data_IF_408929200798
#
_entry.id   IF_408929200798
#
_cell.length_a   1.000
_cell.length_b   1.000
_cell.length_c   1.000
_cell.angle_alpha   90.00
_cell.angle_beta   90.00
_cell.angle_gamma   90.00
#
_symmetry.space_group_name_H-M   'P 1'
#
loop_
_entity.id
_entity.type
_entity.pdbx_description
1 polymer ?
#
# COMPACT_ATOMS: atom_id res chain seq x y z
N UNK A 1 66.19 -52.44 -24.86
CA UNK A 1 64.66 -52.46 -25.77
C UNK A 1 64.17 -51.27 -25.62
N UNK A 2 64.50 -49.82 -25.63
CA UNK A 2 64.25 -49.29 -26.58
C UNK A 2 62.47 -49.39 -26.41
N UNK A 3 61.67 -47.63 -26.51
CA UNK A 3 61.77 -46.30 -26.92
C UNK A 3 60.46 -45.87 -26.11
N UNK A 4 60.49 -44.89 -25.06
CA UNK A 4 60.53 -43.23 -25.58
C UNK A 4 58.49 -43.25 -26.27
N UNK A 5 57.73 -42.54 -25.92
CA UNK A 5 57.06 -41.48 -26.55
C UNK A 5 56.18 -41.03 -25.35
N UNK A 6 56.61 -39.49 -24.83
CA UNK A 6 56.20 -38.39 -25.23
C UNK A 6 55.86 -38.07 -25.78
N UNK A 7 54.55 -37.69 -25.02
CA UNK A 7 53.25 -36.71 -25.48
C UNK A 7 52.86 -35.86 -24.68
N UNK A 8 53.41 -35.20 -23.98
CA UNK A 8 52.91 -34.26 -23.08
C UNK A 8 52.45 -32.90 -23.80
N UNK A 9 51.62 -32.53 -24.88
CA UNK A 9 50.69 -31.95 -25.45
C UNK A 9 49.77 -31.25 -24.58
N UNK A 10 50.53 -30.58 -23.76
CA UNK A 10 50.28 -29.27 -22.82
C UNK A 10 49.80 -28.21 -23.85
N UNK A 11 49.17 -27.85 -25.31
CA UNK A 11 48.95 -27.06 -25.84
C UNK A 11 48.75 -25.76 -24.55
N UNK A 12 49.30 -25.12 -24.55
CA UNK A 12 49.31 -23.67 -23.61
C UNK A 12 49.03 -22.93 -24.50
N UNK A 13 47.48 -23.51 -25.07
CA UNK A 13 47.12 -22.13 -26.25
C UNK A 13 47.32 -21.06 -24.83
N UNK A 14 47.99 -19.87 -25.58
CA UNK A 14 47.57 -18.41 -24.89
C UNK A 14 46.84 -17.82 -24.70
N UNK A 15 45.91 -18.03 -23.06
CA UNK A 15 44.24 -17.45 -23.09
C UNK A 15 44.33 -16.32 -23.62
N UNK A 16 43.58 -15.44 -24.35
CA UNK A 16 44.12 -14.22 -24.61
C UNK A 16 43.76 -13.28 -23.24
N UNK A 17 44.21 -12.67 -23.09
CA UNK A 17 44.76 -11.92 -22.13
C UNK A 17 43.53 -10.88 -22.13
N UNK A 18 43.00 -10.87 -21.05
CA UNK A 18 41.72 -9.93 -21.00
C UNK A 18 41.60 -8.88 -21.23
N UNK A 19 40.80 -8.20 -22.18
CA UNK A 19 41.17 -6.71 -22.41
C UNK A 19 40.66 -6.27 -21.69
N UNK A 20 40.83 -4.67 -21.37
CA UNK A 20 39.90 -3.68 -20.48
C UNK A 20 38.88 -3.82 -20.92
N UNK A 21 38.61 -3.52 -22.08
CA UNK A 21 37.06 -3.83 -22.34
C UNK A 21 35.98 -4.53 -21.83
N UNK A 22 36.60 -5.66 -21.77
CA UNK A 22 35.76 -7.05 -21.69
C UNK A 22 35.80 -6.97 -19.93
N UNK A 23 36.76 -6.61 -19.13
CA UNK A 23 36.41 -6.56 -18.04
C UNK A 23 35.29 -5.36 -17.23
N UNK A 24 35.52 -4.19 -18.34
CA UNK A 24 34.35 -3.03 -18.04
C UNK A 24 32.87 -3.41 -18.34
N UNK A 25 32.75 -4.21 -19.60
CA UNK A 25 31.71 -4.66 -19.94
C UNK A 25 31.06 -5.93 -18.58
N UNK A 26 31.73 -6.99 -18.61
CA UNK A 26 31.90 -7.71 -17.36
C UNK A 26 30.94 -7.11 -16.18
N UNK A 27 31.56 -6.37 -15.38
CA UNK A 27 31.71 -5.25 -14.37
C UNK A 27 30.41 -4.70 -14.90
N UNK A 28 29.74 -4.11 -15.73
CA UNK A 28 28.85 -3.15 -15.83
C UNK A 28 27.33 -4.28 -16.51
N UNK A 29 27.80 -5.63 -16.60
CA UNK A 29 26.59 -6.70 -16.72
C UNK A 29 26.28 -7.21 -14.82
N UNK A 30 26.80 -6.92 -14.64
CA UNK A 30 27.29 -7.32 -13.17
C UNK A 30 25.99 -6.41 -12.42
N UNK A 31 26.54 -5.20 -12.09
CA UNK A 31 25.67 -4.33 -12.01
C UNK A 31 24.56 -3.70 -12.41
N UNK A 32 24.58 -4.58 -13.87
CA UNK A 32 23.13 -4.48 -14.66
C UNK A 32 22.26 -5.75 -13.83
N UNK A 33 22.66 -6.94 -13.43
CA UNK A 33 21.83 -8.11 -13.04
C UNK A 33 21.52 -7.25 -11.72
N UNK A 34 22.53 -7.23 -10.57
CA UNK A 34 22.08 -6.49 -9.48
C UNK A 34 20.86 -6.04 -9.29
N UNK A 35 21.07 -4.59 -9.73
CA UNK A 35 19.98 -3.48 -10.09
C UNK A 35 18.14 -4.31 -10.59
N UNK A 36 18.18 -5.36 -11.68
CA UNK A 36 17.73 -5.87 -11.88
C UNK A 36 17.10 -6.59 -10.79
N UNK A 37 17.52 -7.45 -9.83
CA UNK A 37 17.27 -8.42 -9.04
C UNK A 37 16.87 -7.67 -7.89
N UNK A 38 17.06 -6.54 -7.65
CA UNK A 38 16.55 -5.74 -6.32
C UNK A 38 15.42 -4.92 -7.11
N UNK A 39 15.12 -4.81 -7.90
CA UNK A 39 14.05 -4.18 -8.59
C UNK A 39 12.64 -5.89 -8.61
N UNK A 40 13.48 -6.79 -8.80
CA UNK A 40 12.36 -7.94 -8.74
C UNK A 40 11.76 -8.24 -7.74
N UNK A 41 12.72 -8.32 -6.49
CA UNK A 41 12.96 -8.32 -5.45
C UNK A 41 11.81 -7.10 -4.83
N UNK A 42 11.50 -6.17 -5.03
CA UNK A 42 10.74 -4.97 -4.46
C UNK A 42 9.59 -5.29 -5.47
N UNK A 43 9.52 -5.76 -6.09
CA UNK A 43 8.25 -6.20 -7.35
C UNK A 43 7.55 -7.11 -6.54
N UNK A 44 8.20 -8.09 -6.52
CA UNK A 44 7.79 -9.36 -5.12
C UNK A 44 7.03 -9.14 -3.98
N UNK A 45 8.07 -8.10 -3.23
CA UNK A 45 7.69 -7.74 -1.85
C UNK A 45 6.30 -6.87 -1.72
N UNK A 46 6.18 -6.03 -3.13
CA UNK A 46 4.82 -5.42 -2.91
C UNK A 46 3.82 -5.81 -3.11
N UNK A 47 3.94 -6.88 -4.47
CA UNK A 47 3.12 -7.96 -5.18
C UNK A 47 2.19 -8.54 -3.54
N UNK A 48 3.51 -9.20 -2.69
CA UNK A 48 3.07 -9.97 -1.65
C UNK A 48 2.05 -9.15 -0.36
N UNK A 49 2.41 -7.81 -0.35
CA UNK A 49 2.26 -6.77 0.74
C UNK A 49 0.41 -6.14 -0.03
N UNK A 50 0.42 -6.03 -1.20
CA UNK A 50 -0.80 -5.62 -1.92
C UNK A 50 -1.88 -6.71 -2.26
N UNK A 51 -1.31 -8.23 -1.94
CA UNK A 51 -2.51 -8.94 -1.71
C UNK A 51 -2.94 -9.09 -0.44
N UNK A 52 -1.98 -8.84 0.74
CA UNK A 52 -2.29 -9.17 1.64
C UNK A 52 -2.99 -8.44 1.89
N UNK A 53 -3.25 -6.59 1.78
CA UNK A 53 -3.45 -5.15 1.63
C UNK A 53 -5.54 -6.02 0.79
N UNK A 54 -5.10 -6.77 0.03
CA UNK A 54 -6.25 -6.86 -0.96
C UNK A 54 -6.92 -7.65 -0.24
N UNK A 55 -6.63 -8.64 0.52
CA UNK A 55 -7.08 -9.73 1.21
C UNK A 55 -7.77 -9.12 2.09
N UNK A 56 -6.83 -8.11 3.23
CA UNK A 56 -7.53 -7.63 3.89
C UNK A 56 -8.58 -6.45 3.73
N UNK A 57 -8.73 -5.92 2.68
CA UNK A 57 -9.48 -5.37 2.36
C UNK A 57 -10.79 -5.85 2.01
N UNK A 58 -10.98 -6.88 1.34
CA UNK A 58 -12.24 -7.44 1.04
C UNK A 58 -13.07 -8.55 2.60
N UNK A 59 -12.40 -8.25 3.26
CA UNK A 59 -12.81 -9.00 4.57
C UNK A 59 -13.52 -7.89 5.15
N UNK A 60 -12.63 -6.64 5.11
CA UNK A 60 -13.46 -5.40 6.01
C UNK A 60 -14.80 -5.09 5.30
N UNK A 61 -14.72 -5.25 3.99
CA UNK A 61 -15.88 -4.86 3.25
C UNK A 61 -17.11 -6.50 3.12
N UNK A 62 -16.68 -7.35 3.57
CA UNK A 62 -17.91 -8.23 3.83
C UNK A 62 -17.87 -8.18 5.28
N UNK A 63 -16.83 -7.58 6.21
CA UNK A 63 -17.93 -7.36 7.39
C UNK A 63 -18.18 -6.52 7.51
N UNK A 64 -18.19 -5.13 6.57
CA UNK A 64 -19.05 -4.01 6.49
C UNK A 64 -20.50 -4.60 6.25
N UNK A 65 -20.24 -5.15 4.92
CA UNK A 65 -21.70 -5.96 4.63
C UNK A 65 -22.81 -6.49 5.51
N UNK A 66 -21.69 -7.35 6.24
CA UNK A 66 -22.89 -8.68 7.17
C UNK A 66 -23.08 -7.59 8.10
N UNK A 67 -22.51 -6.70 9.04
CA UNK A 67 -23.11 -5.52 9.79
C UNK A 67 -23.64 -4.89 9.61
N UNK A 68 -23.97 -3.83 8.06
CA UNK A 68 -25.40 -3.63 7.52
C UNK A 68 -26.42 -4.40 7.48
N UNK A 69 -26.17 -5.56 7.23
CA UNK A 69 -27.16 -6.74 7.51
C UNK A 69 -27.93 -6.45 8.48
N UNK A 70 -26.56 -6.79 9.74
CA UNK A 70 -27.41 -6.77 10.73
C UNK A 70 -28.14 -5.27 11.37
N UNK A 71 -28.06 -4.48 11.01
CA UNK A 71 -28.61 -3.19 11.27
C UNK A 71 -29.85 -3.21 11.10
N UNK A 72 -30.16 -3.59 9.60
CA UNK A 72 -31.61 -3.89 9.25
C UNK A 72 -32.00 -4.57 10.02
N UNK A 73 -31.58 -5.66 10.73
CA UNK A 73 -32.84 -6.39 11.23
C UNK A 73 -32.84 -6.02 12.74
N UNK A 74 -31.85 -5.36 13.32
CA UNK A 74 -31.54 -4.83 14.59
C UNK A 74 -32.74 -3.64 14.53
N UNK A 75 -33.28 -2.55 13.38
CA UNK A 75 -34.22 -2.06 13.22
C UNK A 75 -35.18 -2.42 13.34
N UNK A 76 -35.33 -3.59 12.09
CA UNK A 76 -36.81 -4.80 12.94
C UNK A 76 -37.24 -5.03 14.21
N UNK A 77 -36.39 -5.37 14.15
CA UNK A 77 -36.29 -6.16 15.76
C UNK A 77 -36.90 -4.93 16.96
N UNK A 78 -36.30 -4.06 16.63
CA UNK A 78 -36.80 -2.53 17.96
C UNK A 78 -37.80 -2.37 17.60
N UNK A 79 -38.47 -2.06 16.29
CA UNK A 79 -39.56 -2.42 15.96
C UNK A 79 -40.83 -3.25 16.03
N UNK A 80 -40.99 -4.19 15.87
CA UNK A 80 -41.21 -5.36 16.41
C UNK A 80 -41.36 -5.49 18.22
N UNK A 81 -40.02 -5.08 18.85
CA UNK A 81 -40.53 -5.01 20.24
C UNK A 81 -41.48 -3.96 20.65
N UNK A 82 -41.57 -2.57 20.09
CA UNK A 82 -42.03 -1.79 20.79
C UNK A 82 -43.66 -1.39 20.40
N UNK A 83 -43.78 -2.80 18.38
CA UNK A 83 -44.90 -2.80 18.50
C UNK A 83 -46.27 -3.99 19.49
N UNK A 84 -45.15 -4.86 20.53
CA UNK A 84 -45.97 -4.88 21.67
C UNK A 84 -47.01 -4.62 22.30
N UNK A 85 -46.40 -3.17 22.56
CA UNK A 85 -46.67 -2.10 23.50
C UNK A 85 -47.50 -0.83 22.79
N UNK A 86 -47.39 -0.58 21.66
CA UNK A 86 -47.35 0.79 20.72
C UNK A 86 -47.96 0.30 19.21
N UNK A 87 -48.76 1.09 18.39
CA UNK A 87 -49.08 0.51 17.14
C UNK A 87 -47.34 0.77 16.41
N UNK A 88 -47.34 -0.26 15.40
CA UNK A 88 -46.36 -0.18 14.24
C UNK A 88 -46.34 1.17 14.06
N UNK A 89 -47.19 2.10 13.64
CA UNK A 89 -45.95 3.71 13.24
C UNK A 89 -45.62 4.44 14.16
N UNK A 90 -46.29 4.03 15.52
CA UNK A 90 -44.99 4.85 16.23
C UNK A 90 -43.87 4.24 17.09
N UNK A 91 -44.04 2.58 16.69
CA UNK A 91 -42.44 1.73 16.71
C UNK A 91 -41.49 2.51 15.48
N UNK A 92 -41.96 2.70 14.49
CA UNK A 92 -40.96 3.22 13.39
C UNK A 92 -40.95 4.35 13.43
N UNK A 93 -41.55 5.63 14.13
CA UNK A 93 -40.95 6.82 14.53
C UNK A 93 -40.01 6.94 15.36
N UNK A 94 -40.20 6.22 16.51
CA UNK A 94 -39.00 5.85 17.47
C UNK A 94 -38.29 5.67 17.22
N UNK A 95 -38.13 4.60 15.99
CA UNK A 95 -36.39 4.13 15.77
C UNK A 95 -36.22 4.64 14.99
N UNK A 96 -36.82 5.56 13.75
CA UNK A 96 -36.58 6.66 12.59
C UNK A 96 -35.92 7.94 13.81
N UNK A 97 -36.40 8.29 14.73
CA UNK A 97 -36.24 9.14 15.53
C UNK A 97 -34.54 8.94 16.56
N UNK A 98 -34.55 7.33 16.80
CA UNK A 98 -33.08 7.08 17.25
C UNK A 98 -32.18 7.27 16.30
N UNK A 99 -32.51 6.67 14.77
CA UNK A 99 -31.27 6.73 13.57
C UNK A 99 -30.53 8.64 13.97
N UNK A 100 -31.64 9.62 13.71
CA UNK A 100 -31.44 10.80 13.66
C UNK A 100 -30.78 10.87 14.83
N UNK A 101 -30.92 10.36 15.89
CA UNK A 101 -30.19 11.07 17.03
C UNK A 101 -28.71 10.60 16.88
N UNK A 102 -28.81 9.48 16.85
CA UNK A 102 -27.11 8.68 16.35
C UNK A 102 -26.63 9.76 15.06
N UNK A 103 -26.84 9.99 13.80
CA UNK A 103 -26.41 10.58 12.51
C UNK A 103 -26.23 12.43 13.05
N UNK A 104 -27.13 13.18 13.89
CA UNK A 104 -26.95 14.32 14.31
C UNK A 104 -25.52 14.26 15.44
N UNK A 105 -25.22 12.93 16.21
CA UNK A 105 -24.32 13.04 16.99
C UNK A 105 -22.66 12.70 16.52
N UNK A 106 -23.14 11.66 14.76
CA UNK A 106 -22.10 11.24 14.18
C UNK A 106 -21.25 12.86 13.40
N UNK A 107 -22.57 13.21 13.06
CA UNK A 107 -21.88 14.26 11.93
C UNK A 107 -21.51 15.55 13.23
N UNK A 108 -21.72 15.60 14.45
CA UNK A 108 -21.15 16.88 15.70
C UNK A 108 -19.64 16.09 15.33
N UNK A 109 -19.65 14.97 15.64
CA UNK A 109 -18.29 14.53 16.16
C UNK A 109 -17.30 14.25 15.03
N UNK A 110 -17.98 13.96 13.23
CA UNK A 110 -17.21 14.59 12.57
C UNK A 110 -16.77 16.49 12.29
N UNK A 111 -17.81 16.82 12.32
CA UNK A 111 -17.69 18.30 12.25
C UNK A 111 -16.34 18.37 12.85
N UNK A 112 -15.76 17.99 14.53
CA UNK A 112 -15.10 18.02 15.22
C UNK A 112 -13.67 17.52 15.08
N UNK A 113 -13.68 16.64 14.51
CA UNK A 113 -12.30 16.23 13.75
C UNK A 113 -11.84 16.67 12.72
N UNK A 114 -12.66 17.23 12.00
CA UNK A 114 -12.34 18.03 10.92
C UNK A 114 -11.78 19.65 11.15
N UNK A 115 -12.43 20.22 12.76
CA UNK A 115 -11.63 21.72 13.07
C UNK A 115 -10.47 21.34 13.49
N UNK A 116 -10.25 20.46 13.66
CA UNK A 116 -8.50 20.44 14.35
C UNK A 116 -7.55 20.63 12.82
N UNK A 117 -7.98 19.57 11.57
CA UNK A 117 -7.53 19.37 10.45
C UNK A 117 -6.58 20.91 9.66
N UNK A 118 -6.15 21.51 10.17
CA UNK A 118 -5.34 22.82 9.39
C UNK A 118 -4.61 22.30 7.74
N UNK A 119 -6.10 22.25 6.99
CA UNK A 119 -6.27 21.82 5.95
C UNK A 119 -5.20 22.48 5.07
N UNK A 120 -3.83 23.27 5.12
CA UNK A 120 -3.12 23.49 4.51
C UNK A 120 -1.32 22.98 5.12
N UNK A 121 -0.83 22.55 4.49
CA UNK A 121 0.65 21.97 4.75
C UNK A 121 1.15 23.28 5.06
N UNK A 122 1.93 23.92 6.01
CA UNK A 122 1.69 25.28 6.21
C UNK A 122 3.50 24.98 6.44
N UNK A 123 3.75 24.04 6.57
CA UNK A 123 5.32 23.25 6.56
C UNK A 123 5.87 23.26 5.57
N UNK A 124 4.83 22.33 4.47
CA UNK A 124 5.57 21.77 3.05
C UNK A 124 5.53 23.31 2.29
N UNK A 125 4.70 24.38 2.45
CA UNK A 125 4.31 25.61 1.73
C UNK A 125 5.55 26.36 1.92
N UNK A 126 5.55 26.08 3.16
CA UNK A 126 7.23 27.42 3.57
C UNK A 126 8.43 26.91 3.29
N UNK A 127 8.30 25.20 3.18
CA UNK A 127 9.75 25.15 2.63
C UNK A 127 9.55 25.16 1.11
N UNK A 128 8.97 24.85 0.44
CA UNK A 128 8.48 24.90 -0.85
C UNK A 128 9.13 26.65 -1.38
N UNK A 129 8.51 27.74 -0.30
CA UNK A 129 8.79 29.21 -0.51
C UNK A 129 10.26 29.63 -0.24
N UNK A 130 10.49 28.70 0.96
CA UNK A 130 12.50 29.46 1.06
C UNK A 130 12.80 28.46 -0.11
N UNK A 131 12.59 27.35 -0.18
CA UNK A 131 13.65 26.83 -1.83
C UNK A 131 13.25 27.82 -2.90
N UNK A 132 12.38 28.22 -3.63
CA UNK A 132 11.68 28.93 -4.63
C UNK A 132 12.78 30.67 -4.55
N UNK A 133 12.45 30.95 -2.69
CA UNK A 133 13.51 32.20 -2.59
C UNK A 133 14.98 32.18 -2.78
N UNK A 134 15.37 31.33 -2.10
CA UNK A 134 16.78 30.62 -2.55
C UNK A 134 17.59 30.48 -4.20
N UNK A 135 16.70 30.00 -4.80
CA UNK A 135 17.08 29.71 -6.53
C UNK A 135 16.95 31.55 -7.03
N UNK A 136 15.77 32.19 -6.39
CA UNK A 136 16.01 33.53 -7.15
C UNK A 136 16.84 34.43 -7.04
N UNK A 137 17.53 34.45 -5.37
CA UNK A 137 18.39 35.51 -5.20
C UNK A 137 19.95 34.78 -5.46
N UNK A 138 20.15 33.88 -6.23
CA UNK A 138 21.42 33.16 -7.11
C UNK A 138 21.18 33.59 -8.50
N UNK A 139 20.46 34.04 -8.74
CA UNK A 139 20.37 34.29 -10.46
C UNK A 139 20.02 36.31 -10.16
#
# INVERSE_FOLDING_TARGET
MATQHANDQTSSQPSPERTIGQLVADATHDVSTIVRSEIALAKAEIAADAKKAGAGAGMFAAAAFVALLGLIFLFHTIVAVLDIWLPEWAGYLITTGLLFLVAAILALLGRNSMKGMKGKPERTIKNAQETLSALKSDS
#
